data_IF_963081615152
#
_entry.id   IF_963081615152
#
_cell.length_a   1.000
_cell.length_b   1.000
_cell.length_c   1.000
_cell.angle_alpha   90.00
_cell.angle_beta   90.00
_cell.angle_gamma   90.00
#
_symmetry.space_group_name_H-M   'P 1'
#
loop_
_entity.id
_entity.type
_entity.pdbx_description
1 polymer ?
#
# COMPACT_ATOMS: atom_id res chain seq x y z
N UNK A 1 45.76 4.40 41.06
CA UNK A 1 44.96 3.57 40.88
C UNK A 1 44.89 4.10 39.23
N UNK A 2 45.06 2.72 38.61
CA UNK A 2 45.09 2.94 37.03
C UNK A 2 43.52 2.57 36.63
N UNK A 3 43.07 3.58 35.84
CA UNK A 3 41.26 3.60 35.07
C UNK A 3 41.74 2.65 33.99
N UNK A 4 41.46 1.36 33.54
CA UNK A 4 41.44 0.43 32.27
C UNK A 4 39.95 0.86 31.80
N UNK A 5 40.13 1.71 30.76
CA UNK A 5 39.36 2.03 29.34
C UNK A 5 39.19 1.00 28.16
N UNK A 6 38.03 0.25 29.08
CA UNK A 6 38.41 -0.72 27.79
C UNK A 6 37.34 -0.47 26.12
N UNK A 7 37.79 -0.76 25.64
CA UNK A 7 37.04 0.11 24.36
C UNK A 7 36.30 -0.87 24.12
N UNK A 8 35.50 -1.18 23.42
CA UNK A 8 33.61 -1.71 23.17
C UNK A 8 34.06 -1.36 21.81
N UNK A 9 34.96 -2.27 20.62
CA UNK A 9 34.67 -1.60 18.97
C UNK A 9 33.45 -2.39 18.60
N UNK A 10 32.34 -1.83 18.11
CA UNK A 10 31.19 -2.25 17.99
C UNK A 10 31.78 -2.50 16.40
N UNK A 11 31.81 -3.96 15.65
CA UNK A 11 31.56 -3.92 14.09
C UNK A 11 30.63 -3.81 13.78
N UNK A 12 30.15 -3.10 13.16
CA UNK A 12 29.19 -2.89 11.94
C UNK A 12 29.50 -3.70 10.70
N UNK A 13 28.12 -4.73 10.73
CA UNK A 13 28.18 -5.41 9.49
C UNK A 13 27.30 -4.81 8.57
N UNK A 14 27.93 -3.87 7.98
CA UNK A 14 26.87 -3.56 6.65
C UNK A 14 26.28 -4.57 5.58
N UNK A 15 25.45 -4.77 6.20
CA UNK A 15 24.70 -5.67 5.46
C UNK A 15 24.08 -5.33 4.16
N UNK A 16 24.72 -4.98 2.87
CA UNK A 16 24.10 -4.38 1.35
C UNK A 16 23.59 -5.76 0.80
N UNK A 17 22.06 -5.19 1.20
CA UNK A 17 21.36 -5.82 0.40
C UNK A 17 20.85 -5.36 -0.95
N UNK A 18 21.86 -5.67 -1.98
CA UNK A 18 21.86 -5.51 -3.49
C UNK A 18 20.46 -7.22 -3.73
N UNK A 19 19.68 -6.38 -4.11
CA UNK A 19 18.36 -7.12 -4.97
C UNK A 19 19.33 -7.63 -6.57
N UNK A 20 19.90 -8.01 -7.07
CA UNK A 20 20.49 -8.82 -7.72
C UNK A 20 19.36 -9.81 -8.33
N UNK A 21 18.41 -9.39 -9.30
CA UNK A 21 18.23 -10.57 -10.03
C UNK A 21 19.24 -11.61 -10.96
N UNK A 22 19.99 -12.40 -9.79
CA UNK A 22 20.53 -13.20 -10.83
C UNK A 22 19.72 -14.46 -11.30
N UNK A 23 19.73 -14.44 -12.72
CA UNK A 23 19.17 -15.38 -13.60
C UNK A 23 20.07 -16.60 -13.37
N UNK A 24 19.88 -18.01 -12.77
CA UNK A 24 20.63 -19.03 -12.80
C UNK A 24 20.17 -19.84 -14.28
N UNK A 25 20.46 -20.24 -14.82
CA UNK A 25 20.39 -20.94 -15.76
C UNK A 25 20.03 -22.37 -15.11
N UNK A 26 18.68 -22.57 -15.82
CA UNK A 26 17.83 -24.09 -15.52
C UNK A 26 18.21 -24.81 -16.80
N UNK A 27 18.82 -25.93 -16.45
CA UNK A 27 19.27 -27.11 -17.39
C UNK A 27 18.06 -27.75 -17.90
N UNK A 28 17.54 -27.78 -18.94
CA UNK A 28 16.60 -28.76 -19.69
C UNK A 28 15.00 -27.89 -19.53
N UNK A 29 14.92 -27.40 -20.19
CA UNK A 29 13.33 -27.24 -20.87
C UNK A 29 13.56 -27.19 -22.65
N UNK A 30 13.02 -28.16 -22.85
CA UNK A 30 12.38 -28.75 -24.59
C UNK A 30 11.74 -27.33 -24.90
N UNK A 31 12.43 -26.84 -25.86
CA UNK A 31 11.19 -26.04 -27.01
C UNK A 31 10.29 -26.19 -27.28
N UNK A 32 9.37 -25.85 -26.88
CA UNK A 32 8.18 -26.14 -27.49
C UNK A 32 7.67 -25.67 -28.51
N UNK A 33 6.79 -26.17 -29.57
CA UNK A 33 7.05 -25.10 -30.97
C UNK A 33 5.91 -24.17 -30.61
N UNK A 34 5.89 -22.97 -31.09
CA UNK A 34 4.17 -22.07 -30.53
C UNK A 34 3.42 -22.47 -31.05
N UNK A 35 2.37 -22.52 -30.05
CA UNK A 35 0.85 -22.83 -30.51
C UNK A 35 -0.01 -22.07 -31.94
N UNK A 36 -0.19 -23.02 -32.19
CA UNK A 36 -1.24 -22.51 -33.85
C UNK A 36 -2.09 -22.01 -33.24
N UNK A 37 -2.49 -20.13 -34.30
CA UNK A 37 -3.73 -19.84 -33.86
C UNK A 37 -5.08 -20.49 -34.16
N UNK A 38 -6.00 -21.08 -34.09
CA UNK A 38 -7.28 -21.52 -34.40
C UNK A 38 -8.46 -20.24 -33.90
N UNK A 39 -8.99 -20.00 -34.91
CA UNK A 39 -9.84 -18.31 -34.77
C UNK A 39 -10.59 -18.95 -34.06
N UNK A 40 -10.84 -18.30 -32.77
CA UNK A 40 -12.08 -18.21 -31.87
C UNK A 40 -13.60 -18.19 -33.03
N UNK A 41 -14.06 -19.47 -32.64
CA UNK A 41 -15.25 -19.07 -33.14
C UNK A 41 -16.52 -18.09 -31.78
N UNK A 42 -17.35 -17.78 -33.08
CA UNK A 42 -18.28 -16.79 -32.18
C UNK A 42 -18.75 -17.25 -31.32
N UNK A 43 -18.75 -16.67 -29.58
CA UNK A 43 -19.42 -16.84 -28.70
C UNK A 43 -20.72 -16.25 -28.88
N UNK A 44 -21.97 -16.49 -28.40
CA UNK A 44 -23.72 -15.90 -28.46
C UNK A 44 -23.51 -15.20 -27.44
N UNK A 45 -23.37 -13.72 -27.69
CA UNK A 45 -23.52 -12.85 -26.48
C UNK A 45 -24.88 -12.57 -25.89
N UNK A 46 -25.30 -14.03 -25.01
CA UNK A 46 -25.93 -14.03 -23.85
C UNK A 46 -26.05 -12.49 -23.33
N UNK A 47 -27.06 -11.72 -23.23
CA UNK A 47 -27.06 -10.54 -21.93
C UNK A 47 -27.58 -11.14 -20.77
N UNK A 48 -26.46 -11.64 -19.69
CA UNK A 48 -26.91 -11.90 -18.34
C UNK A 48 -27.11 -10.26 -18.18
N UNK A 49 -28.74 -10.22 -17.82
CA UNK A 49 -28.89 -9.39 -16.32
C UNK A 49 -27.53 -9.58 -15.18
N UNK A 50 -26.97 -8.17 -14.94
CA UNK A 50 -25.74 -8.10 -14.27
C UNK A 50 -26.89 -8.21 -12.71
N UNK A 51 -27.20 -9.07 -12.18
CA UNK A 51 -27.01 -9.10 -10.81
C UNK A 51 -26.35 -8.63 -9.83
N UNK A 52 -26.55 -7.51 -9.49
CA UNK A 52 -25.68 -7.00 -8.91
C UNK A 52 -24.87 -7.78 -7.44
N UNK A 53 -24.21 -8.42 -7.38
CA UNK A 53 -23.61 -8.88 -6.42
C UNK A 53 -23.03 -8.44 -5.88
N UNK A 54 -23.50 -7.69 -4.80
CA UNK A 54 -23.15 -6.86 -3.74
C UNK A 54 -21.91 -7.96 -2.94
N UNK A 55 -20.70 -6.99 -2.32
CA UNK A 55 -19.78 -7.26 -2.05
C UNK A 55 -19.90 -8.56 -0.69
N UNK A 56 -19.12 -9.37 -0.68
CA UNK A 56 -19.66 -10.47 0.13
C UNK A 56 -18.50 -10.48 1.04
N UNK A 57 -18.74 -10.68 3.09
CA UNK A 57 -17.58 -10.40 3.74
C UNK A 57 -17.48 -9.25 4.18
N UNK A 58 -16.19 -9.25 4.91
CA UNK A 58 -15.59 -8.17 5.12
C UNK A 58 -14.71 -7.16 3.95
N UNK A 59 -14.87 -6.04 3.66
CA UNK A 59 -14.42 -5.78 2.12
C UNK A 59 -13.48 -4.20 2.70
N UNK A 60 -12.42 -3.82 1.72
CA UNK A 60 -12.12 -2.21 2.04
C UNK A 60 -12.64 -1.80 0.71
N UNK A 61 -13.53 -0.72 1.34
CA UNK A 61 -14.11 0.39 -0.01
C UNK A 61 -12.75 1.19 -0.36
N UNK A 62 -12.09 1.28 -1.30
CA UNK A 62 -11.13 2.10 -1.65
C UNK A 62 -10.96 2.00 -3.02
N UNK A 63 -11.95 3.31 -3.74
CA UNK A 63 -12.33 3.63 -5.22
C UNK A 63 -10.83 3.89 -5.86
N UNK A 64 -10.83 3.85 -6.59
CA UNK A 64 -9.72 4.51 -7.58
C UNK A 64 -10.23 5.79 -8.32
N UNK A 65 -9.31 7.31 -7.69
CA UNK A 65 -9.39 8.41 -7.59
C UNK A 65 -9.49 8.60 -8.67
N UNK A 66 -10.82 9.68 -9.91
CA UNK A 66 -10.88 10.46 -10.81
C UNK A 66 -9.76 10.65 -11.29
N UNK A 67 -8.84 10.44 -12.30
CA UNK A 67 -8.19 10.94 -13.49
C UNK A 67 -6.79 9.83 -12.93
N UNK A 68 -7.48 8.92 -12.10
CA UNK A 68 -5.93 7.96 -12.09
C UNK A 68 -6.30 6.43 -12.41
N UNK A 69 -5.54 5.66 -12.31
CA UNK A 69 -5.20 4.25 -12.91
C UNK A 69 -4.36 3.52 -11.85
N UNK A 70 -5.74 2.08 -12.22
CA UNK A 70 -4.42 0.83 -11.43
C UNK A 70 -3.28 0.67 -12.35
N UNK A 71 -2.10 0.93 -11.50
CA UNK A 71 -0.47 0.55 -12.91
C UNK A 71 -0.32 -0.37 -12.08
N UNK A 72 -0.11 -0.54 -11.04
CA UNK A 72 0.44 -1.93 -10.42
C UNK A 72 -0.41 -2.72 -9.67
N UNK A 73 -0.51 -4.50 -9.45
CA UNK A 73 -1.34 -4.79 -8.70
C UNK A 73 -0.56 -6.55 -8.16
N UNK A 74 -0.36 -6.50 -7.37
CA UNK A 74 0.11 -8.18 -6.76
C UNK A 74 -0.48 -8.89 -5.36
N UNK A 75 -0.53 -9.71 -5.32
CA UNK A 75 -0.95 -10.30 -4.50
C UNK A 75 0.07 -12.32 -3.60
N UNK A 76 0.40 -12.18 -2.67
CA UNK A 76 1.30 -13.17 -2.09
C UNK A 76 0.45 -13.82 -0.89
N UNK A 77 0.43 -14.48 -0.68
CA UNK A 77 -0.09 -15.92 0.36
C UNK A 77 -0.76 -14.57 1.35
N UNK A 78 -0.43 -14.17 2.23
CA UNK A 78 -1.39 -12.99 2.84
C UNK A 78 -1.73 -11.62 2.49
N UNK A 79 -1.21 -11.31 1.74
CA UNK A 79 -0.74 -9.45 0.95
C UNK A 79 -1.54 -9.49 -0.28
N UNK A 80 -1.96 -8.67 -0.23
CA UNK A 80 -2.24 -7.82 -1.64
C UNK A 80 -1.63 -6.04 -1.84
N UNK A 81 -1.61 -5.67 -2.52
CA UNK A 81 -1.18 -4.56 -2.65
C UNK A 81 -1.73 -4.23 -4.20
N UNK A 82 -2.19 -2.92 -4.63
CA UNK A 82 -2.84 -2.10 -5.50
C UNK A 82 -1.94 -0.68 -5.48
N UNK A 83 -1.44 -0.26 -6.60
CA UNK A 83 -1.01 1.01 -6.78
C UNK A 83 -1.42 1.85 -7.92
N UNK A 84 -2.02 3.17 -7.54
CA UNK A 84 -2.73 3.89 -8.31
C UNK A 84 -2.01 5.10 -8.44
N UNK A 85 -1.54 5.55 -9.46
CA UNK A 85 -1.28 6.98 -10.63
C UNK A 85 -1.82 7.69 -11.63
N UNK A 86 -2.01 8.82 -11.52
CA UNK A 86 -2.53 9.97 -12.40
C UNK A 86 -2.29 8.95 -14.08
N UNK A 87 -3.06 9.26 -14.76
CA UNK A 87 -4.09 7.84 -15.87
C UNK A 87 -2.33 8.44 -16.88
N UNK A 88 -1.91 9.66 -16.84
CA UNK A 88 -0.60 9.96 -17.77
C UNK A 88 1.00 9.55 -16.94
N UNK A 89 0.66 8.72 -15.52
CA UNK A 89 1.92 8.70 -14.76
C UNK A 89 2.39 7.11 -15.06
N UNK A 90 3.08 6.28 -14.33
CA UNK A 90 3.49 5.54 -14.09
C UNK A 90 4.13 4.94 -12.53
N UNK A 91 4.23 3.50 -12.33
CA UNK A 91 4.65 3.20 -10.53
C UNK A 91 6.25 3.65 -10.76
N UNK A 92 6.99 3.46 -11.45
CA UNK A 92 8.21 4.20 -11.94
C UNK A 92 8.68 5.90 -11.87
N UNK A 93 7.45 6.43 -12.47
CA UNK A 93 7.40 7.84 -12.45
C UNK A 93 6.01 8.76 -12.07
N UNK A 94 5.97 8.86 -10.75
CA UNK A 94 4.70 9.20 -10.08
C UNK A 94 4.79 10.89 -10.00
N UNK A 95 4.14 11.68 -9.75
CA UNK A 95 3.92 12.68 -8.74
C UNK A 95 3.01 12.72 -7.50
N UNK A 96 1.87 11.98 -7.91
CA UNK A 96 0.94 11.44 -6.44
C UNK A 96 0.73 10.03 -6.92
N UNK A 97 0.70 9.06 -5.76
CA UNK A 97 0.73 7.57 -5.74
C UNK A 97 -0.29 7.77 -4.60
N UNK A 98 -1.29 6.84 -4.87
CA UNK A 98 -2.53 6.02 -4.01
C UNK A 98 -1.65 4.85 -3.78
N UNK A 99 -1.40 3.78 -2.84
CA UNK A 99 -1.35 2.58 -2.37
C UNK A 99 -2.28 1.85 -1.88
N UNK A 100 -3.19 1.11 -1.73
CA UNK A 100 -4.02 0.42 -0.94
C UNK A 100 -3.24 -1.62 -0.76
N UNK A 101 -2.75 -1.43 0.90
CA UNK A 101 -2.18 -3.10 1.16
C UNK A 101 -3.44 -3.34 1.99
N UNK A 102 -3.64 -5.17 1.60
CA UNK A 102 -4.57 -5.52 2.63
C UNK A 102 -4.02 -6.73 2.87
N UNK A 103 -3.45 -6.88 4.11
CA UNK A 103 -3.29 -7.96 5.23
C UNK A 103 -4.35 -8.82 5.83
N UNK A 104 -4.59 -9.89 4.62
CA UNK A 104 -5.59 -11.09 4.98
C UNK A 104 -5.17 -12.30 6.03
N UNK A 105 -5.89 -12.23 6.81
CA UNK A 105 -6.11 -13.09 7.98
C UNK A 105 -4.99 -11.97 9.38
N UNK A 106 -4.69 -10.95 9.00
CA UNK A 106 -3.64 -10.13 10.08
C UNK A 106 -5.02 -9.72 11.03
N UNK A 107 -5.10 -10.14 12.36
CA UNK A 107 -6.17 -9.77 13.24
C UNK A 107 -5.58 -8.58 14.33
N UNK A 108 -4.56 -9.04 14.70
CA UNK A 108 -3.54 -8.83 15.86
C UNK A 108 -2.92 -7.34 15.73
N UNK A 109 -2.65 -7.19 14.92
CA UNK A 109 -1.85 -5.44 14.77
C UNK A 109 -3.00 -4.33 14.82
N UNK A 110 -2.85 -3.97 15.55
CA UNK A 110 -3.50 -2.71 16.01
C UNK A 110 -2.78 -1.37 14.73
N UNK A 111 -3.71 -0.44 14.66
CA UNK A 111 -3.39 0.76 14.12
C UNK A 111 -1.81 1.69 14.17
N UNK A 112 -2.46 1.93 15.81
CA UNK A 112 -1.29 2.57 16.56
C UNK A 112 0.14 1.47 16.56
N UNK A 113 0.27 0.33 16.71
CA UNK A 113 1.51 -0.65 16.31
C UNK A 113 1.79 -0.37 14.72
N UNK A 114 0.70 -0.29 13.99
CA UNK A 114 0.96 -0.31 12.81
C UNK A 114 1.77 1.44 12.34
N UNK A 115 1.20 2.19 13.04
CA UNK A 115 2.08 3.46 13.09
C UNK A 115 3.14 3.88 13.64
N UNK A 116 3.68 2.92 14.70
CA UNK A 116 5.00 3.14 15.48
C UNK A 116 5.82 2.36 14.36
N UNK A 117 5.68 1.36 14.37
CA UNK A 117 6.68 0.42 13.48
C UNK A 117 7.01 0.93 11.66
N UNK A 118 6.09 1.96 11.40
CA UNK A 118 6.06 2.71 9.88
C UNK A 118 6.51 3.76 9.68
N UNK A 119 6.47 4.78 10.79
CA UNK A 119 7.17 5.46 11.76
C UNK A 119 8.25 5.79 12.06
N UNK A 120 8.88 4.18 12.69
CA UNK A 120 10.00 4.12 12.89
C UNK A 120 11.08 4.00 11.98
N UNK A 121 10.66 2.83 10.83
CA UNK A 121 11.06 2.37 9.78
C UNK A 121 11.37 3.64 8.37
N UNK A 122 10.39 4.91 8.87
CA UNK A 122 10.86 5.92 8.03
C UNK A 122 12.00 6.72 8.28
N UNK A 123 11.88 6.83 9.66
CA UNK A 123 13.18 7.68 10.62
C UNK A 123 14.44 6.55 10.19
N UNK A 124 14.07 5.62 10.09
CA UNK A 124 15.55 4.98 9.43
C UNK A 124 16.11 5.17 8.38
N UNK A 125 15.06 5.44 7.42
CA UNK A 125 15.34 5.46 6.19
C UNK A 125 15.53 6.95 5.59
N UNK A 126 15.16 7.89 6.49
CA UNK A 126 14.83 9.24 5.75
C UNK A 126 15.30 10.22 6.91
N UNK A 127 17.08 10.59 6.70
CA UNK A 127 17.72 11.64 7.85
C UNK A 127 16.25 12.82 7.80
N UNK A 128 16.39 13.38 9.00
CA UNK A 128 15.27 14.50 9.07
C UNK A 128 14.01 14.37 8.57
N UNK A 129 13.54 13.17 8.90
CA UNK A 129 11.82 12.85 8.79
C UNK A 129 11.21 13.20 9.71
N UNK A 130 10.28 13.43 9.49
CA UNK A 130 9.00 13.88 10.16
C UNK A 130 7.50 13.32 10.45
N UNK A 131 7.10 13.04 11.42
CA UNK A 131 5.83 12.22 11.50
C UNK A 131 4.91 13.17 12.47
N UNK A 132 3.14 13.37 12.09
CA UNK A 132 2.86 14.30 12.64
C UNK A 132 1.33 13.37 12.82
N UNK A 133 0.44 13.42 13.96
CA UNK A 133 -0.53 12.91 13.87
C UNK A 133 -1.83 13.82 13.31
N UNK A 134 -2.81 12.92 12.20
CA UNK A 134 -4.12 13.86 11.89
C UNK A 134 -5.13 13.88 12.55
N UNK A 135 -5.26 12.39 12.53
CA UNK A 135 -6.84 11.85 13.00
C UNK A 135 -7.00 10.70 13.70
N UNK A 136 -7.74 10.22 14.33
CA UNK A 136 -8.22 8.83 14.96
C UNK A 136 -9.62 8.50 15.79
N UNK A 137 -9.99 7.49 15.14
CA UNK A 137 -11.49 7.00 15.65
C UNK A 137 -11.88 5.88 15.31
N UNK A 138 -13.12 5.73 14.69
CA UNK A 138 -13.98 4.92 13.97
C UNK A 138 -14.61 5.16 13.27
N UNK A 139 -14.74 4.74 11.76
CA UNK A 139 -15.31 4.42 10.90
C UNK A 139 -16.19 3.56 10.82
N UNK A 140 -17.45 3.20 10.56
CA UNK A 140 -18.39 1.86 10.13
C UNK A 140 -18.24 1.36 11.14
N UNK A 141 -17.58 1.51 12.13
CA UNK A 141 -17.40 0.61 13.84
C UNK A 141 -15.99 0.24 13.35
N UNK A 142 -15.33 0.75 12.41
CA UNK A 142 -14.16 -0.32 12.65
C UNK A 142 -13.07 1.24 13.19
N UNK A 143 -11.94 0.58 13.96
CA UNK A 143 -10.99 1.33 14.36
C UNK A 143 -9.94 2.10 13.41
N UNK A 144 -9.80 3.53 13.23
CA UNK A 144 -9.05 3.73 12.42
C UNK A 144 -7.48 4.51 12.81
N UNK A 145 -6.67 5.13 12.14
CA UNK A 145 -5.38 5.96 12.63
C UNK A 145 -4.89 6.42 11.44
N UNK A 146 -5.30 7.83 10.90
CA UNK A 146 -4.52 8.56 9.99
C UNK A 146 -3.45 9.61 10.38
N UNK A 147 -2.29 9.11 9.82
CA UNK A 147 -1.01 10.15 10.09
C UNK A 147 -0.36 11.00 9.17
N UNK A 148 0.42 11.42 9.19
CA UNK A 148 1.28 12.28 8.36
C UNK A 148 2.88 11.62 8.51
N UNK A 149 3.33 11.20 7.52
CA UNK A 149 4.97 11.50 7.55
C UNK A 149 5.79 11.98 6.13
N UNK A 150 7.25 12.51 6.70
CA UNK A 150 7.86 14.00 5.76
C UNK A 150 8.82 13.21 5.89
N UNK A 151 9.39 13.38 4.73
CA UNK A 151 10.75 13.11 4.17
C UNK A 151 11.60 14.13 3.19
N UNK A 152 12.24 15.01 3.45
CA UNK A 152 12.75 16.07 2.67
C UNK A 152 13.97 15.56 1.97
N UNK A 153 14.14 14.09 1.93
CA UNK A 153 15.27 13.81 0.75
C UNK A 153 14.82 12.08 0.82
N UNK A 154 14.29 11.48 0.02
CA UNK A 154 14.46 9.97 0.51
C UNK A 154 15.82 9.92 -0.86
N UNK A 155 16.05 8.83 0.24
CA UNK A 155 17.25 8.77 -0.57
C UNK A 155 17.82 7.19 -1.38
N UNK A 156 16.15 6.82 -1.55
CA UNK A 156 15.95 5.70 -3.08
C UNK A 156 15.83 7.23 -4.33
N UNK A 157 14.48 7.67 -4.06
CA UNK A 157 14.21 8.58 -5.25
C UNK A 157 15.05 9.73 -5.22
N UNK A 158 15.83 10.19 -4.78
CA UNK A 158 16.31 11.63 -4.27
C UNK A 158 14.83 13.15 -4.35
N UNK A 159 14.08 12.51 -3.74
CA UNK A 159 12.97 13.57 -4.36
C UNK A 159 12.53 13.75 -2.49
N UNK A 160 11.79 14.86 -2.38
CA UNK A 160 10.92 15.06 -0.94
C UNK A 160 9.82 14.01 -1.43
N UNK A 161 9.52 13.50 0.25
CA UNK A 161 8.10 12.87 0.13
C UNK A 161 7.28 12.87 1.30
N UNK A 162 5.83 13.47 0.78
CA UNK A 162 5.28 13.80 1.79
C UNK A 162 4.00 12.62 1.74
N UNK A 163 3.70 11.69 3.07
CA UNK A 163 3.01 10.69 2.69
C UNK A 163 1.42 10.58 3.63
N UNK A 164 0.22 11.00 3.57
CA UNK A 164 -0.40 10.26 4.80
C UNK A 164 -0.82 8.44 4.42
N UNK A 165 -0.77 8.42 5.63
CA UNK A 165 -1.28 6.97 6.16
C UNK A 165 -1.95 6.50 6.48
N UNK A 166 -3.72 6.20 6.54
CA UNK A 166 -4.40 5.51 7.05
C UNK A 166 -4.60 4.10 7.23
N UNK A 167 -4.22 3.51 8.87
CA UNK A 167 -4.64 2.22 8.87
C UNK A 167 -6.08 1.92 9.82
N UNK A 168 -6.37 0.73 9.71
CA UNK A 168 -7.77 0.37 9.57
C UNK A 168 -7.81 -1.14 10.29
N UNK A 169 -8.10 -1.10 11.47
CA UNK A 169 -7.87 -3.07 11.94
C UNK A 169 -9.81 -3.57 11.31
N UNK A 170 -9.25 -4.07 10.74
CA UNK A 170 -10.74 -5.26 10.42
C UNK A 170 -11.40 -6.08 11.38
N UNK A 171 -12.06 -7.39 11.20
CA UNK A 171 -11.96 -8.39 11.87
C UNK A 171 -11.70 -9.38 11.18
N UNK A 172 -11.51 -8.90 9.74
CA UNK A 172 -10.74 -10.42 8.89
C UNK A 172 -9.42 -10.19 8.64
N UNK A 173 -9.23 -9.33 8.22
CA UNK A 173 -7.80 -7.94 7.84
C UNK A 173 -7.59 -7.38 8.79
N UNK A 174 -6.44 -6.61 8.29
CA UNK A 174 -5.45 -5.08 8.20
C UNK A 174 -5.61 -4.58 7.10
N UNK A 175 -5.82 -3.22 6.75
CA UNK A 175 -5.86 -2.18 5.95
C UNK A 175 -4.65 -1.54 6.29
N UNK A 176 -4.35 -0.96 5.23
CA UNK A 176 -3.47 0.32 5.03
C UNK A 176 -3.31 1.23 3.59
N UNK A 177 -3.94 2.36 4.01
CA UNK A 177 -3.75 3.02 2.74
C UNK A 177 -2.94 4.26 2.66
N UNK A 178 -2.06 4.47 1.58
CA UNK A 178 -1.39 5.86 1.77
C UNK A 178 -1.43 6.60 0.25
N UNK A 179 -1.28 7.81 0.50
CA UNK A 179 -1.29 8.86 -0.05
C UNK A 179 0.03 9.55 -0.26
N UNK A 180 1.17 9.55 -1.31
CA UNK A 180 2.27 9.62 -1.18
C UNK A 180 2.05 10.79 -2.39
N UNK A 181 2.87 11.85 -1.95
CA UNK A 181 3.51 12.86 -3.09
C UNK A 181 4.88 13.14 -2.94
N UNK A 182 6.00 13.30 -4.26
CA UNK A 182 6.93 13.45 -4.50
C UNK A 182 7.29 15.13 -4.67
N UNK A 183 6.44 15.80 -4.32
CA UNK A 183 6.57 17.52 -4.20
C UNK A 183 5.42 18.14 -3.16
N UNK A 184 5.54 19.23 -2.60
CA UNK A 184 4.85 20.20 -1.05
C UNK A 184 3.54 19.78 -2.05
N UNK A 185 2.64 19.12 -1.24
CA UNK A 185 0.93 19.59 -1.54
C UNK A 185 0.58 21.22 -1.55
N UNK A 186 -0.20 21.22 -2.21
CA UNK A 186 -1.46 22.47 -1.99
C UNK A 186 -2.14 22.36 -0.87
N UNK A 187 -2.47 23.29 -0.17
CA UNK A 187 -4.03 23.12 0.66
C UNK A 187 -4.92 22.39 -0.13
N UNK A 188 -5.28 22.93 -1.20
CA UNK A 188 -6.37 22.31 -2.19
C UNK A 188 -5.99 20.73 -2.49
N UNK A 189 -4.80 20.25 -2.71
CA UNK A 189 -4.53 18.93 -2.60
C UNK A 189 -4.46 18.24 -1.38
N UNK A 190 -4.23 18.84 -0.56
CA UNK A 190 -4.39 18.12 1.01
C UNK A 190 -5.93 18.16 1.46
N UNK A 191 -6.97 19.12 0.81
CA UNK A 191 -8.23 19.03 1.46
C UNK A 191 -9.05 17.79 0.73
N UNK A 192 -8.62 17.87 -0.74
CA UNK A 192 -9.35 16.84 -1.27
C UNK A 192 -8.69 15.27 -0.83
N UNK A 193 -7.40 14.85 -1.07
CA UNK A 193 -7.13 13.46 -0.63
C UNK A 193 -7.02 13.35 0.92
N UNK A 194 -7.49 14.41 1.99
CA UNK A 194 -8.22 13.98 2.77
C UNK A 194 -10.19 13.56 3.15
N UNK A 195 -10.66 14.01 1.99
CA UNK A 195 -11.90 13.85 1.53
C UNK A 195 -11.95 12.30 0.88
N UNK A 196 -10.75 11.96 0.20
CA UNK A 196 -10.87 10.44 -0.66
C UNK A 196 -10.34 9.53 1.11
N UNK A 197 -9.53 9.93 1.46
CA UNK A 197 -9.04 9.15 2.81
C UNK A 197 -10.25 8.99 3.76
N UNK A 198 -11.42 9.80 3.89
CA UNK A 198 -12.45 9.73 4.45
C UNK A 198 -13.61 9.11 3.71
N UNK A 199 -13.33 8.90 2.87
CA UNK A 199 -14.34 8.32 1.87
C UNK A 199 -13.85 6.52 2.09
N UNK A 200 -12.66 6.21 2.37
CA UNK A 200 -12.13 4.83 2.42
C UNK A 200 -12.20 3.73 3.72
N UNK A 201 -13.36 3.09 3.63
CA UNK A 201 -14.27 2.60 4.74
C UNK A 201 -13.84 1.09 4.84
N UNK A 202 -13.86 0.54 5.60
CA UNK A 202 -14.21 -1.12 5.76
C UNK A 202 -15.48 -1.39 5.98
N UNK A 203 -16.63 -2.29 4.95
CA UNK A 203 -17.64 -2.98 5.11
C UNK A 203 -17.55 -3.91 5.03
N UNK A 204 -19.01 -4.68 5.78
CA UNK A 204 -18.82 -6.14 6.56
C UNK A 204 -20.20 -6.75 5.67
N UNK A 205 -21.01 -7.03 4.65
CA UNK A 205 -22.10 -7.98 4.49
C UNK A 205 -22.50 -8.70 5.43
N UNK A 206 -22.01 -9.71 6.50
CA UNK A 206 -22.43 -10.65 7.62
C UNK A 206 -22.95 -8.84 8.65
N UNK A 207 -23.06 -8.06 8.84
CA UNK A 207 -22.99 -7.33 9.85
C UNK A 207 -24.15 -6.47 9.26
N UNK A 208 -25.23 -6.06 9.48
CA UNK A 208 -26.17 -5.85 8.99
C UNK A 208 -25.96 -4.25 9.09
N UNK A 209 -25.47 -3.52 10.59
CA UNK A 209 -25.12 -2.29 10.88
C UNK A 209 -23.25 -1.22 10.03
N UNK A 210 -22.95 -2.63 9.14
CA UNK A 210 -21.84 -2.25 8.43
C UNK A 210 -21.96 -3.07 6.65
N UNK A 211 -23.07 -3.48 6.41
CA UNK A 211 -23.13 -3.58 5.21
C UNK A 211 -22.39 -2.98 4.16
N UNK A 212 -21.98 -3.89 3.42
CA UNK A 212 -21.22 -3.18 1.86
C UNK A 212 -22.60 -2.76 1.08
N UNK A 213 -21.90 -1.44 0.43
CA UNK A 213 -23.39 -0.55 -0.82
C UNK A 213 -23.59 -1.87 -2.06
#
# INVERSE_FOLDING_TARGET
>A
MKNSRTTFRVIFVSGIFLLGCSLLPIPGIATQPPPTFVPAAEIPTKSSAETSMGLENENLLAEVPSGFKVDYQAQQENQAITEMVAESESVEDWSTMVTVQVYLGETNTTPAQAQETLTQSWFNACEDSESYPVADGAENGYGFLLWQLYCPLNPSTQKMEYTYMKAIQGNDSFYLVQVAFRHEPSDDEITQWMQYLKGVQVCDSRIPERACP
#
